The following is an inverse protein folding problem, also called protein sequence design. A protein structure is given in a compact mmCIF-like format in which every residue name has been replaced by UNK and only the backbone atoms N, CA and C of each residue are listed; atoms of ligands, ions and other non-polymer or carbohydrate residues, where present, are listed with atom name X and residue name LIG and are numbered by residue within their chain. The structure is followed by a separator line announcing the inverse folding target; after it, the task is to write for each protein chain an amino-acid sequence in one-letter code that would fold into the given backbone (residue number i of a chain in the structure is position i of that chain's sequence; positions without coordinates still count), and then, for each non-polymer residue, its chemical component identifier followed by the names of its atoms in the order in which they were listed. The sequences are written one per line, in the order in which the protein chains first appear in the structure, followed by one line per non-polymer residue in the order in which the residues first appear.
data_IF_216949435524
#
_entry.id   IF_216949435524
#
_cell.length_a   1.000
_cell.length_b   1.000
_cell.length_c   1.000
_cell.angle_alpha   90.00
_cell.angle_beta   90.00
_cell.angle_gamma   90.00
#
_symmetry.space_group_name_H-M   'P 1'
#
loop_
_entity.id
_entity.type
_entity.pdbx_description
1 polymer ?
#
# COMPACT_ATOMS: atom_id res chain seq x y z
N UNK A 1 -22.77 -11.48 16.76
CA UNK A 1 -21.90 -11.42 15.32
C UNK A 1 -22.31 -10.33 14.15
N UNK A 2 -21.72 -9.29 15.02
CA UNK A 2 -21.66 -8.14 14.40
C UNK A 2 -20.41 -7.31 14.53
N UNK A 3 -19.33 -7.72 15.06
CA UNK A 3 -18.11 -7.12 15.05
C UNK A 3 -16.97 -6.88 13.87
N UNK A 4 -17.33 -7.35 12.79
CA UNK A 4 -16.52 -6.86 11.95
C UNK A 4 -17.00 -5.59 10.74
N UNK A 5 -18.74 -5.47 11.28
CA UNK A 5 -19.34 -4.47 10.27
C UNK A 5 -18.61 -3.01 11.26
N UNK A 6 -18.49 -2.96 12.33
CA UNK A 6 -18.05 -1.84 12.71
C UNK A 6 -16.68 -0.59 13.05
N UNK A 7 -15.70 -2.48 12.23
CA UNK A 7 -14.73 -1.77 12.58
C UNK A 7 -14.18 -1.00 11.40
N UNK A 8 -15.32 -1.90 10.36
CA UNK A 8 -14.48 -0.87 8.82
C UNK A 8 -15.44 0.21 8.55
N UNK A 9 -16.67 0.34 9.41
CA UNK A 9 -17.12 1.95 9.67
C UNK A 9 -16.51 2.99 10.20
N UNK A 10 -15.70 2.63 11.11
CA UNK A 10 -14.95 3.58 11.43
C UNK A 10 -13.93 3.77 11.18
N UNK A 11 -12.70 2.43 10.26
CA UNK A 11 -11.70 2.78 9.17
C UNK A 11 -12.25 4.31 8.38
N UNK A 12 -13.28 3.77 7.90
CA UNK A 12 -13.83 4.65 6.79
C UNK A 12 -14.62 6.32 7.02
N UNK A 13 -14.84 6.29 8.14
CA UNK A 13 -15.01 7.71 9.13
C UNK A 13 -13.72 8.43 9.56
N UNK A 14 -12.56 7.48 9.82
CA UNK A 14 -11.32 8.15 9.99
C UNK A 14 -10.84 8.88 8.63
N UNK A 15 -10.87 7.67 7.94
CA UNK A 15 -10.39 8.40 6.34
C UNK A 15 -10.75 9.62 6.05
N UNK A 16 -12.11 9.83 5.86
CA UNK A 16 -13.18 10.66 5.71
C UNK A 16 -13.09 12.53 5.96
N UNK A 17 -12.70 11.67 7.76
CA UNK A 17 -12.62 12.78 8.72
C UNK A 17 -10.91 13.25 8.73
N UNK A 18 -10.02 12.63 8.57
CA UNK A 18 -8.74 13.19 7.99
C UNK A 18 -8.67 13.78 6.68
N UNK A 19 -9.65 13.55 5.94
CA UNK A 19 -9.76 14.18 4.54
C UNK A 19 -10.05 15.49 4.77
N UNK A 20 -10.93 15.66 5.65
CA UNK A 20 -12.06 16.96 6.12
C UNK A 20 -11.08 17.77 6.53
N UNK A 21 -10.51 17.26 7.36
CA UNK A 21 -9.67 17.92 8.76
C UNK A 21 -8.26 18.38 7.85
N UNK A 22 -8.08 17.94 6.86
CA UNK A 22 -6.56 18.39 6.05
C UNK A 22 -7.31 19.17 5.07
N UNK A 23 -8.46 19.67 4.64
CA UNK A 23 -9.38 19.97 3.78
C UNK A 23 -9.68 21.83 3.65
N UNK A 24 -9.28 21.65 5.21
CA UNK A 24 -9.41 22.95 6.06
C UNK A 24 -8.01 23.82 5.55
N UNK A 25 -7.49 24.16 4.31
CA UNK A 25 -6.63 25.06 3.57
C UNK A 25 -7.56 26.42 3.98
N UNK A 26 -6.07 27.11 4.24
CA UNK A 26 -6.12 28.97 3.84
C UNK A 26 -6.30 29.45 2.31
N UNK A 27 -6.26 28.69 1.64
CA UNK A 27 -5.97 28.85 -0.01
C UNK A 27 -7.30 28.55 -0.28
N UNK A 28 -8.06 29.35 -0.86
CA UNK A 28 -9.35 29.54 -1.24
C UNK A 28 -9.68 28.34 -2.84
N UNK A 29 -8.79 28.27 -3.19
CA UNK A 29 -8.57 27.31 -4.64
C UNK A 29 -7.73 25.76 -4.30
N UNK A 30 -8.12 25.47 -2.90
CA UNK A 30 -7.33 23.98 -2.81
C UNK A 30 -8.54 23.01 -2.46
N UNK A 31 -9.13 22.54 -3.78
CA UNK A 31 -9.76 21.84 -4.21
C UNK A 31 -9.28 20.17 -3.82
N UNK A 32 -8.33 20.30 -3.84
CA UNK A 32 -7.49 18.66 -3.49
C UNK A 32 -8.47 17.88 -2.44
N UNK A 33 -8.75 18.25 -1.05
CA UNK A 33 -9.75 17.71 -0.64
C UNK A 33 -11.11 16.97 -0.75
N UNK A 34 -11.69 17.93 -1.42
CA UNK A 34 -12.60 17.90 -2.49
C UNK A 34 -12.30 16.57 -3.19
N UNK A 35 -11.68 16.27 -4.29
CA UNK A 35 -11.10 15.29 -5.14
C UNK A 35 -10.62 13.81 -4.32
N UNK A 36 -10.10 14.14 -3.05
CA UNK A 36 -9.73 12.71 -2.37
C UNK A 36 -10.84 12.26 -1.83
N UNK A 37 -12.19 12.93 -1.46
CA UNK A 37 -13.18 12.71 -0.53
C UNK A 37 -13.70 11.88 -1.55
N UNK A 38 -14.05 12.80 -3.28
CA UNK A 38 -14.64 11.69 -4.09
C UNK A 38 -13.93 10.68 -4.14
N UNK A 39 -12.32 10.30 -4.19
CA UNK A 39 -11.95 9.45 -4.63
C UNK A 39 -12.42 7.97 -3.47
N UNK A 40 -11.98 8.51 -1.82
CA UNK A 40 -12.58 7.81 -1.09
C UNK A 40 -13.92 7.24 -1.28
N UNK A 41 -14.82 8.06 -1.83
CA UNK A 41 -16.54 7.92 -1.60
C UNK A 41 -16.37 6.39 -2.70
N UNK A 42 -15.57 5.95 -3.80
CA UNK A 42 -15.63 5.41 -4.80
C UNK A 42 -14.81 4.23 -4.20
N UNK A 43 -14.28 3.78 -3.27
CA UNK A 43 -13.01 2.75 -2.49
C UNK A 43 -14.54 1.71 -1.76
N UNK A 44 -14.28 0.59 -2.10
CA UNK A 44 -15.13 -0.40 -0.94
C UNK A 44 -14.36 -0.14 -0.03
N UNK A 45 -14.87 -0.67 1.40
CA UNK A 45 -14.39 -1.27 2.07
C UNK A 45 -13.10 -1.99 2.74
N UNK A 46 -13.36 -3.38 1.58
CA UNK A 46 -12.17 -3.75 1.24
C UNK A 46 -10.72 -2.80 0.80
N UNK A 47 -10.92 -2.27 -0.18
CA UNK A 47 -9.98 -1.64 -0.85
C UNK A 47 -9.57 -0.01 0.12
N UNK A 48 -10.40 0.29 0.73
CA UNK A 48 -10.37 1.29 2.18
C UNK A 48 -8.89 0.93 2.77
N UNK A 49 -9.50 -0.70 3.35
CA UNK A 49 -8.58 -1.51 4.32
C UNK A 49 -7.41 -1.80 3.79
N UNK A 50 -7.62 -2.39 2.81
CA UNK A 50 -6.52 -2.55 2.12
C UNK A 50 -5.26 -1.41 1.56
N UNK A 51 -6.18 0.06 1.34
CA UNK A 51 -4.95 0.27 1.26
C UNK A 51 -4.01 1.19 2.51
N UNK A 52 -5.04 1.28 3.56
CA UNK A 52 -4.46 1.58 5.08
C UNK A 52 -3.49 0.43 5.43
N UNK A 53 -3.89 -0.58 4.81
CA UNK A 53 -2.27 -1.92 5.35
C UNK A 53 -1.18 -1.91 4.50
N UNK A 54 -1.32 -1.63 3.38
CA UNK A 54 -0.26 -1.42 2.55
C UNK A 54 0.84 0.22 2.83
N UNK A 55 0.00 0.99 2.95
CA UNK A 55 0.91 2.06 3.25
C UNK A 55 1.36 2.20 4.92
N UNK A 56 0.79 1.67 5.81
CA UNK A 56 0.64 1.01 7.03
C UNK A 56 2.18 0.62 7.15
N UNK A 57 2.57 -0.70 5.95
CA UNK A 57 3.81 -1.71 5.97
C UNK A 57 4.68 -0.75 5.21
N UNK A 58 4.44 0.04 4.22
CA UNK A 58 5.51 1.06 3.65
C UNK A 58 5.93 2.17 4.56
N UNK A 59 5.54 2.62 5.10
CA UNK A 59 5.62 3.45 6.38
C UNK A 59 6.94 3.12 7.27
N UNK A 60 6.56 1.97 7.88
CA UNK A 60 7.36 0.75 8.97
C UNK A 60 8.09 0.61 8.16
N UNK A 61 8.67 -0.17 7.03
CA UNK A 61 9.43 -0.77 6.54
C UNK A 61 10.49 0.36 6.15
N UNK A 62 10.25 1.06 5.57
CA UNK A 62 11.09 2.32 4.90
C UNK A 62 11.00 3.85 5.78
N UNK A 63 10.59 3.57 6.76
CA UNK A 63 10.62 4.56 8.00
C UNK A 63 12.04 4.94 7.91
N UNK A 64 12.47 6.78 7.87
CA UNK A 64 14.11 7.45 8.13
C UNK A 64 14.68 7.05 6.95
N UNK A 65 14.35 6.68 5.60
CA UNK A 65 15.08 6.03 4.22
C UNK A 65 14.67 7.52 3.68
N UNK A 66 16.18 7.64 2.88
CA UNK A 66 15.99 8.72 1.84
C UNK A 66 15.30 8.05 0.56
N UNK A 67 14.44 7.77 0.06
CA UNK A 67 13.81 7.61 -0.98
C UNK A 67 12.64 8.58 -1.25
N UNK A 68 12.46 9.32 -2.49
CA UNK A 68 11.68 9.52 -2.86
C UNK A 68 10.67 9.04 -3.76
N UNK A 69 9.26 8.96 -3.33
CA UNK A 69 8.46 8.18 -3.88
C UNK A 69 7.73 8.49 -5.56
N UNK A 70 7.87 10.29 -5.44
CA UNK A 70 7.11 10.91 -6.77
C UNK A 70 8.38 10.76 -7.73
N UNK A 71 9.84 10.16 -8.22
CA UNK A 71 10.35 9.98 -8.57
C UNK A 71 9.83 9.20 -9.47
N UNK A 72 10.92 8.52 -10.66
CA UNK A 72 9.94 7.55 -11.80
C UNK A 72 10.89 6.72 -10.79
N UNK A 73 12.03 6.11 -10.38
CA UNK A 73 12.36 5.28 -9.86
C UNK A 73 11.53 4.97 -8.45
N UNK A 74 11.12 5.49 -7.62
CA UNK A 74 10.62 5.54 -6.22
C UNK A 74 9.37 4.71 -5.57
N UNK A 75 8.65 4.49 -6.42
CA UNK A 75 7.45 3.38 -6.19
C UNK A 75 8.10 1.82 -6.44
N UNK A 76 9.30 1.64 -7.14
CA UNK A 76 9.98 0.55 -7.80
C UNK A 76 11.09 -0.02 -6.64
N UNK A 77 11.63 1.46 -5.52
CA UNK A 77 12.53 1.19 -4.54
C UNK A 77 11.71 0.92 -3.82
N UNK A 78 10.44 0.96 -3.05
CA UNK A 78 9.65 0.55 -2.22
C UNK A 78 8.81 -0.64 -2.77
N UNK A 79 9.41 -1.49 -3.30
CA UNK A 79 8.84 -2.87 -3.79
C UNK A 79 8.92 -4.01 -2.41
N UNK A 80 7.89 -3.96 -1.74
CA UNK A 80 7.27 -5.03 -0.56
C UNK A 80 6.51 -6.40 -0.88
N UNK A 81 7.01 -6.83 0.05
CA UNK A 81 6.21 -8.70 0.03
C UNK A 81 5.26 -8.31 1.27
N UNK A 82 4.33 -8.73 1.49
CA UNK A 82 3.23 -8.68 2.11
C UNK A 82 2.75 -10.39 2.33
N UNK A 83 3.01 -11.27 3.26
CA UNK A 83 2.49 -12.62 3.93
C UNK A 83 0.84 -12.61 3.55
N UNK A 84 0.23 -13.45 2.61
CA UNK A 84 -1.21 -13.79 2.98
C UNK A 84 -1.59 -13.86 4.38
N UNK A 85 -1.24 -14.60 4.94
CA UNK A 85 -1.67 -14.49 6.60
C UNK A 85 -1.76 -13.08 7.37
N UNK A 86 -1.23 -12.20 7.22
CA UNK A 86 -0.66 -11.10 7.47
C UNK A 86 -1.75 -9.99 7.18
N UNK A 87 -2.08 -10.03 5.71
CA UNK A 87 -3.15 -9.25 4.78
C UNK A 87 -4.30 -10.02 5.66
N UNK A 88 -4.66 -11.41 5.61
CA UNK A 88 -5.79 -11.61 5.97
C UNK A 88 -5.90 -11.37 7.21
N UNK A 89 -5.07 -11.49 8.34
CA UNK A 89 -4.87 -10.82 9.79
C UNK A 89 -5.28 -9.47 9.84
N UNK A 90 -4.48 -8.57 9.38
CA UNK A 90 -5.32 -7.18 9.03
C UNK A 90 -6.50 -6.73 8.39
N UNK A 91 -6.95 -7.47 7.57
CA UNK A 91 -8.36 -7.60 6.79
C UNK A 91 -9.46 -7.87 7.70
N UNK A 92 -8.98 -8.48 9.00
CA UNK A 92 -9.87 -9.32 9.81
C UNK A 92 -11.15 -9.84 9.00
N UNK A 93 -10.68 -10.90 8.28
CA UNK A 93 -11.29 -11.90 7.64
C UNK A 93 -12.22 -12.83 8.16
N UNK A 94 -13.82 -12.89 8.27
CA UNK A 94 -14.03 -14.25 8.45
C UNK A 94 -13.88 -14.94 7.73
N UNK A 95 -14.18 -16.35 8.44
CA UNK A 95 -14.19 -17.75 7.72
C UNK A 95 -14.90 -18.02 6.40
N UNK A 96 -16.26 -17.14 6.16
CA UNK A 96 -16.67 -17.25 5.10
C UNK A 96 -16.37 -16.64 4.09
N UNK A 97 -15.67 -15.49 4.12
CA UNK A 97 -14.72 -14.17 2.87
C UNK A 97 -13.61 -15.34 2.56
N UNK A 98 -14.05 -15.18 0.94
CA UNK A 98 -12.69 -15.73 0.22
C UNK A 98 -11.74 -14.68 0.16
N UNK A 99 -10.63 -14.91 0.57
CA UNK A 99 -9.23 -14.62 0.68
C UNK A 99 -8.46 -14.20 -0.54
N UNK A 100 -8.77 -14.98 -1.54
CA UNK A 100 -8.56 -14.46 -2.65
C UNK A 100 -8.85 -13.98 -4.03
N UNK A 101 -9.99 -13.76 -3.73
CA UNK A 101 -11.21 -13.39 -4.05
C UNK A 101 -11.12 -11.80 -3.88
N UNK A 102 -11.07 -11.65 -2.52
CA UNK A 102 -10.80 -10.24 -1.87
C UNK A 102 -9.29 -9.48 -1.95
N UNK A 103 -8.24 -10.09 -1.85
CA UNK A 103 -7.08 -10.07 -2.89
C UNK A 103 -7.19 -9.29 -3.79
N UNK A 104 -7.74 -10.04 -4.51
CA UNK A 104 -7.92 -9.93 -6.44
C UNK A 104 -8.89 -8.55 -6.60
N UNK A 105 -9.63 -8.63 -5.75
CA UNK A 105 -10.49 -7.48 -5.63
C UNK A 105 -10.17 -5.84 -5.28
N UNK A 106 -9.84 -6.07 -3.87
CA UNK A 106 -9.09 -4.80 -3.49
C UNK A 106 -7.53 -4.41 -4.57
N UNK A 107 -6.39 -5.14 -4.76
CA UNK A 107 -5.38 -4.96 -5.62
C UNK A 107 -5.66 -4.59 -6.70
N UNK A 108 -6.70 -4.96 -7.46
CA UNK A 108 -7.33 -4.46 -8.83
C UNK A 108 -7.95 -3.16 -8.49
N UNK A 109 -8.73 -3.02 -7.66
CA UNK A 109 -9.18 -1.63 -7.47
C UNK A 109 -8.35 -0.56 -7.10
N UNK A 110 -7.28 -0.47 -5.87
CA UNK A 110 -6.37 0.39 -6.18
C UNK A 110 -6.00 0.56 -6.84
N UNK A 111 -5.37 -0.45 -7.84
CA UNK A 111 -4.63 -0.30 -9.04
C UNK A 111 -4.91 0.61 -10.14
N UNK A 112 -6.34 0.70 -10.45
CA UNK A 112 -7.30 1.56 -11.42
C UNK A 112 -7.59 2.62 -10.74
N UNK A 113 -7.50 3.00 -9.73
CA UNK A 113 -7.35 4.43 -8.92
C UNK A 113 -6.35 4.84 -8.78
N UNK A 114 -4.98 4.41 -9.36
CA UNK A 114 -3.96 5.04 -9.46
C UNK A 114 -3.00 4.58 -7.91
N UNK A 115 -3.46 4.34 -6.95
CA UNK A 115 -3.50 3.68 -5.16
C UNK A 115 -2.24 2.53 -5.47
N UNK A 116 -2.12 2.25 -6.00
CA UNK A 116 -0.76 1.57 -6.56
C UNK A 116 -0.04 1.62 -7.78
N UNK A 117 1.29 1.73 -7.80
CA UNK A 117 1.82 1.87 -8.94
C UNK A 117 1.82 0.25 -9.65
N UNK A 118 1.89 -0.94 -8.67
CA UNK A 118 2.22 -2.46 -8.95
C UNK A 118 1.92 -3.01 -7.98
N UNK A 119 1.18 -4.29 -8.38
CA UNK A 119 1.11 -5.50 -7.72
C UNK A 119 1.22 -6.91 -8.32
N UNK A 120 1.64 -7.93 -7.74
CA UNK A 120 2.41 -9.52 -8.29
C UNK A 120 1.44 -10.08 -6.98
N UNK A 121 0.44 -11.28 -7.37
CA UNK A 121 0.45 -12.15 -6.16
C UNK A 121 1.53 -13.08 -6.26
N UNK A 122 2.13 -13.99 -5.71
CA UNK A 122 3.58 -14.67 -5.47
C UNK A 122 3.06 -15.95 -4.64
N UNK A 123 4.09 -16.92 -5.01
CA UNK A 123 4.10 -18.06 -4.20
C UNK A 123 5.44 -17.76 -3.57
N UNK A 124 6.08 -18.78 -2.66
CA UNK A 124 7.04 -18.41 -1.84
C UNK A 124 8.21 -19.09 -2.26
N UNK A 125 8.38 -19.89 -3.63
CA UNK A 125 8.69 -20.65 -4.54
C UNK A 125 9.48 -19.61 -5.23
N UNK A 126 8.15 -18.84 -5.64
CA UNK A 126 8.74 -18.29 -7.12
C UNK A 126 8.96 -16.66 -6.34
N UNK A 127 9.12 -16.21 -4.64
CA UNK A 127 9.99 -15.00 -4.20
C UNK A 127 11.15 -15.48 -3.92
N UNK A 128 11.18 -17.12 -3.65
CA UNK A 128 12.62 -17.09 -3.54
C UNK A 128 13.53 -17.40 -4.66
N UNK A 129 13.08 -17.85 -5.92
CA UNK A 129 13.65 -17.80 -7.16
C UNK A 129 13.86 -16.90 -8.18
N UNK A 130 12.90 -15.68 -7.72
CA UNK A 130 12.82 -14.98 -9.01
C UNK A 130 13.18 -13.40 -7.98
N UNK A 131 12.71 -13.37 -6.83
CA UNK A 131 13.13 -11.98 -5.80
C UNK A 131 14.49 -11.92 -4.40
N UNK A 132 15.07 -13.65 -5.11
CA UNK A 132 16.34 -14.26 -3.70
C UNK A 132 15.43 -13.56 -2.63
N UNK A 133 14.86 -13.87 -1.73
CA UNK A 133 13.49 -13.25 -1.25
C UNK A 133 13.10 -14.42 0.00
N UNK A 134 13.25 -15.39 0.54
CA UNK A 134 12.60 -16.58 1.45
C UNK A 134 11.71 -15.66 2.11
N UNK A 135 10.52 -16.63 2.23
CA UNK A 135 9.20 -16.67 2.76
C UNK A 135 8.59 -17.60 3.32
N UNK A 136 8.28 -17.61 3.86
CA UNK A 136 6.97 -19.00 4.76
C UNK A 136 6.09 -19.61 3.93
N UNK A 137 5.47 -18.26 3.22
CA UNK A 137 3.96 -18.81 2.86
C UNK A 137 3.84 -17.34 1.09
N UNK A 138 3.13 -17.98 0.83
CA UNK A 138 2.42 -17.05 -0.45
C UNK A 138 2.14 -15.55 -0.20
N UNK A 139 2.18 -14.61 -0.81
CA UNK A 139 2.18 -13.61 -0.91
C UNK A 139 2.13 -12.24 -1.56
N UNK A 140 1.80 -11.30 -1.54
CA UNK A 140 1.57 -10.21 -2.53
C UNK A 140 2.89 -9.50 -2.54
N UNK A 141 3.57 -9.13 -3.67
CA UNK A 141 4.74 -8.15 -3.97
C UNK A 141 3.82 -6.86 -4.46
N UNK A 142 4.02 -5.82 -3.61
CA UNK A 142 3.38 -4.52 -4.42
C UNK A 142 4.47 -3.11 -4.33
N UNK A 143 3.60 -2.26 -4.85
CA UNK A 143 4.67 -1.11 -4.78
C UNK A 143 3.55 -0.04 -5.12
N UNK A 144 3.48 1.34 -3.84
CA UNK A 144 2.77 2.18 -3.78
C UNK A 144 3.11 3.38 -4.85
N UNK A 145 2.41 4.32 -4.93
CA UNK A 145 1.80 5.19 -5.65
C UNK A 145 1.95 6.71 -4.90
N UNK A 146 2.24 7.42 -5.80
CA UNK A 146 2.54 8.84 -5.31
C UNK A 146 1.06 9.16 -4.70
N UNK A 147 0.07 9.36 -5.91
CA UNK A 147 -1.29 9.42 -5.27
C UNK A 147 -1.64 8.62 -3.62
N UNK A 148 -1.34 7.13 -4.12
CA UNK A 148 -2.29 6.75 -2.34
C UNK A 148 -0.93 7.17 -1.23
N UNK A 149 0.61 7.77 -1.73
CA UNK A 149 0.77 8.16 -0.21
C UNK A 149 0.11 9.18 0.01
N UNK A 150 -0.01 10.31 -1.12
CA UNK A 150 -0.88 12.16 -0.56
C UNK A 150 -2.04 11.31 0.34
N UNK A 151 -2.89 10.27 -0.73
CA UNK A 151 -4.52 9.91 0.41
C UNK A 151 -4.44 9.63 1.48
N UNK A 152 -3.09 8.79 1.65
CA UNK A 152 -2.77 7.99 3.19
C UNK A 152 -2.83 9.73 4.23
N UNK A 153 -1.53 10.61 3.88
CA UNK A 153 -1.31 11.90 4.38
C UNK A 153 -2.59 12.33 4.82
N UNK A 154 -3.27 12.41 4.07
CA UNK A 154 -4.53 13.38 4.09
C UNK A 154 -5.74 12.61 4.96
N UNK A 155 -5.31 11.14 4.86
CA UNK A 155 -6.51 10.63 5.56
C UNK A 155 -6.01 10.70 7.46
N UNK A 156 -4.84 10.92 7.75
CA UNK A 156 -3.95 11.13 9.07
C UNK A 156 -4.00 12.79 9.25
N UNK A 157 -4.91 13.56 8.26
CA UNK A 157 -5.10 14.81 9.14
C UNK A 157 -3.86 15.45 8.35
N UNK A 158 -2.76 14.96 7.68
CA UNK A 158 -1.45 15.43 7.00
C UNK A 158 -1.30 15.98 5.72
N UNK A 159 -2.57 16.55 5.36
CA UNK A 159 -2.70 17.13 3.86
C UNK A 159 -1.45 18.30 3.59
N UNK A 160 -1.11 18.96 4.62
CA UNK A 160 0.08 19.99 4.64
C UNK A 160 1.29 19.07 4.14
N UNK A 161 1.82 18.05 4.44
CA UNK A 161 3.23 17.59 4.55
C UNK A 161 2.94 16.76 2.36
N UNK A 162 4.10 17.74 2.29
CA UNK A 162 4.52 17.02 1.13
C UNK A 162 4.67 15.58 0.73
N UNK A 163 4.36 14.86 -0.55
CA UNK A 163 4.51 13.09 -0.55
C UNK A 163 6.11 12.49 -0.26
N UNK A 164 6.98 13.74 -0.43
CA UNK A 164 8.28 13.16 -0.66
C UNK A 164 8.87 12.91 0.40
N UNK A 165 8.14 13.50 1.38
CA UNK A 165 8.54 13.61 2.99
C UNK A 165 7.76 12.98 3.91
N UNK A 166 6.76 11.59 3.68
CA UNK A 166 6.36 10.33 4.02
C UNK A 166 7.01 9.67 4.76
N UNK A 167 8.36 9.15 4.18
CA UNK A 167 9.33 8.69 4.97
C UNK A 167 10.23 9.21 5.77
N UNK A 168 10.28 10.34 5.94
CA UNK A 168 10.82 11.14 7.22
C UNK A 168 10.25 10.51 8.44
N UNK A 169 11.41 10.76 9.18
CA UNK A 169 11.07 9.95 10.28
C UNK A 169 10.33 10.85 11.39
N UNK A 170 10.07 12.38 11.25
CA UNK A 170 9.81 13.51 12.07
C UNK A 170 8.43 13.02 11.57
N UNK A 171 7.87 12.59 10.18
CA UNK A 171 6.28 12.48 10.04
C UNK A 171 5.78 11.18 10.68
N UNK A 172 4.91 11.58 12.27
CA UNK A 172 4.70 10.56 13.08
C UNK A 172 3.34 10.30 12.40
N UNK A 173 3.13 9.18 12.31
CA UNK A 173 1.21 8.49 11.65
C UNK A 173 1.00 7.79 13.16
N UNK A 174 0.35 7.89 13.44
CA UNK A 174 -0.78 7.43 15.01
C UNK A 174 -1.39 5.57 13.75
N UNK A 175 -0.77 4.95 14.14
CA UNK A 175 -1.47 3.52 13.81
C UNK A 175 -3.27 3.79 14.08
N UNK A 176 -3.99 3.25 13.24
CA UNK A 176 -5.29 3.02 13.44
C UNK A 176 -5.82 1.83 13.62
N UNK A 177 -4.73 0.62 13.84
CA UNK A 177 -4.89 -0.57 13.81
C UNK A 177 -3.47 -1.10 14.79
N UNK A 178 -3.56 -1.88 15.95
CA UNK A 178 -2.91 -2.73 16.51
C UNK A 178 -2.79 -4.09 15.35
N UNK A 179 -1.84 -3.98 14.37
CA UNK A 179 -1.76 -4.76 13.68
C UNK A 179 0.22 -5.09 13.28
N UNK A 180 0.29 -6.57 13.47
CA UNK A 180 1.73 -6.56 13.11
C UNK A 180 2.35 -7.38 12.12
N UNK A 181 2.37 -7.00 11.10
CA UNK A 181 2.63 -7.98 9.71
C UNK A 181 3.81 -8.19 9.76
N UNK A 182 3.77 -9.66 8.98
CA UNK A 182 4.74 -9.75 8.59
C UNK A 182 5.01 -9.82 6.74
N UNK A 183 5.99 -9.05 7.09
CA UNK A 183 6.31 -8.27 5.72
C UNK A 183 7.73 -8.18 5.30
N UNK A 184 8.60 -8.25 4.10
CA UNK A 184 10.05 -8.33 3.53
C UNK A 184 9.92 -6.95 2.08
N UNK A 185 11.05 -5.93 2.76
CA UNK A 185 11.75 -5.40 1.56
C UNK A 185 12.26 -6.22 0.58
N UNK A 186 11.77 -6.02 -0.93
CA UNK A 186 12.79 -6.90 -1.70
C UNK A 186 14.45 -5.98 -1.75
N UNK A 187 15.01 -7.16 -2.34
CA UNK A 187 16.89 -6.35 -2.67
C UNK A 187 16.59 -5.18 -3.53
N UNK A 188 17.35 -4.10 -3.50
CA UNK A 188 17.41 -3.29 -4.38
C UNK A 188 17.48 -3.60 -5.87
N UNK A 189 18.16 -4.42 -6.60
CA UNK A 189 18.23 -4.91 -7.63
C UNK A 189 16.78 -5.38 -8.13
N UNK A 190 15.80 -5.70 -7.42
CA UNK A 190 14.74 -6.40 -7.68
C UNK A 190 13.42 -5.14 -7.75
N UNK A 191 13.86 -3.92 -7.10
CA UNK A 191 12.90 -2.52 -6.88
C UNK A 191 13.04 -2.11 -7.95
N UNK A 192 13.87 -2.14 -8.95
CA UNK A 192 13.70 -1.25 -10.79
C UNK A 192 13.28 -2.04 -11.57
N UNK A 193 13.67 -3.03 -11.60
CA UNK A 193 13.30 -4.16 -12.70
C UNK A 193 12.21 -4.57 -13.11
N UNK A 194 11.88 -4.52 -14.52
CA UNK A 194 10.32 -5.31 -14.85
C UNK A 194 10.78 -6.91 -14.82
N UNK A 195 9.31 -8.05 -14.39
CA UNK A 195 9.97 -8.98 -14.65
C UNK A 195 10.29 -9.55 -16.32
N UNK A 196 9.25 -8.84 -16.96
CA UNK A 196 9.70 -9.16 -19.04
C UNK A 196 11.32 -8.99 -18.96
N UNK A 197 12.18 -8.05 -18.76
CA UNK A 197 13.52 -7.07 -18.55
C UNK A 197 14.32 -8.60 -18.08
N UNK A 198 14.01 -9.26 -17.18
CA UNK A 198 15.06 -10.47 -16.85
C UNK A 198 14.86 -11.86 -17.56
N UNK A 199 13.51 -11.97 -18.02
CA UNK A 199 13.93 -13.35 -18.89
C UNK A 199 15.06 -13.12 -20.55
N UNK A 200 14.81 -12.08 -21.04
CA UNK A 200 16.11 -11.62 -21.55
C UNK A 200 17.49 -11.63 -21.32
N UNK A 201 17.91 -11.59 -19.83
CA UNK A 201 19.25 -11.42 -19.53
C UNK A 201 20.05 -12.88 -19.29
N UNK A 202 18.92 -14.11 -18.72
CA UNK A 202 19.18 -15.45 -18.60
C UNK A 202 19.35 -16.30 -19.80
N UNK A 203 18.55 -15.68 -21.22
CA UNK A 203 19.17 -16.51 -22.36
C UNK A 203 20.09 -15.91 -22.93
N UNK A 204 21.27 -14.05 -22.69
CA UNK A 204 21.94 -14.42 -23.05
C UNK A 204 23.50 -15.09 -22.67
N UNK A 205 23.51 -15.57 -21.25
CA UNK A 205 24.53 -15.77 -20.71
C UNK A 205 24.62 -17.83 -21.03
N UNK A 206 23.88 -18.58 -21.69
CA UNK A 206 23.60 -19.24 -22.23
C UNK A 206 24.24 -19.65 -23.94
N UNK A 207 25.01 -18.88 -24.06
CA UNK A 207 26.06 -19.39 -25.55
C UNK A 207 27.29 -19.09 -25.35
#
# INVERSE_FOLDING_TARGET
MQEGSFCDDELAAEYFGGVLASSRSEIPRDDRGASLARLVSRLTTYQLRTHYLLYSVIKTAFNGQNIIINKPEGPGELATYLSRSSYSAGMELSPKEDLLVIIGHSMFGLYREDLLNRFISTTKEDLAENYETEAEENGIIFQPSALGVELFLWAHGRGEVPVWRFLESDIDLDPQLDWKPRFKTLPERFRTSSPLSRKKAKTSDAS
#
